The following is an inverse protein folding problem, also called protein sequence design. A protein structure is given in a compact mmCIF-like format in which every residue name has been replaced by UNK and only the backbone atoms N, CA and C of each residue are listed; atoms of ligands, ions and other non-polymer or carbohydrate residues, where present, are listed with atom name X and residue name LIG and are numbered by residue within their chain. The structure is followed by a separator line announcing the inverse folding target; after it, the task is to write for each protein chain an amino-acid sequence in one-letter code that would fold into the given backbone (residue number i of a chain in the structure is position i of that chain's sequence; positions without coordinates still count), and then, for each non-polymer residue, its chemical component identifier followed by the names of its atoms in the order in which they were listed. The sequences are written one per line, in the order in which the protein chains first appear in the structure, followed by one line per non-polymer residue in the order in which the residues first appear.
data_IF_172071736452
#
_entry.id   IF_172071736452
#
_cell.length_a   1.000
_cell.length_b   1.000
_cell.length_c   1.000
_cell.angle_alpha   90.00
_cell.angle_beta   90.00
_cell.angle_gamma   90.00
#
_symmetry.space_group_name_H-M   'P 1'
#
loop_
_entity.id
_entity.type
_entity.pdbx_description
1 polymer ?
#
# COMPACT_ATOMS: atom_id res chain seq x y z
N UNK A 1 -4.07 21.94 44.06
CA UNK A 1 -3.42 22.23 43.02
C UNK A 1 -3.80 21.43 41.90
N UNK A 2 -4.63 21.83 40.83
CA UNK A 2 -5.66 21.63 40.03
C UNK A 2 -5.15 19.80 39.60
N UNK A 3 -5.85 19.08 39.18
CA UNK A 3 -6.30 17.92 38.98
C UNK A 3 -6.88 18.00 37.51
N UNK A 4 -6.94 19.32 36.80
CA UNK A 4 -7.45 19.56 35.27
C UNK A 4 -6.77 19.54 34.60
N UNK A 5 -5.56 18.85 34.06
CA UNK A 5 -4.86 18.94 32.81
C UNK A 5 -4.50 17.81 31.94
N UNK A 6 -5.65 16.70 32.73
CA UNK A 6 -5.52 15.20 32.21
C UNK A 6 -6.35 15.32 30.77
N UNK A 7 -5.56 14.84 29.87
CA UNK A 7 -6.26 14.55 28.37
C UNK A 7 -6.91 15.67 27.64
N UNK A 8 -5.51 15.92 26.72
CA UNK A 8 -6.55 16.73 25.65
C UNK A 8 -6.78 15.39 24.65
N UNK A 9 -7.39 14.92 24.86
CA UNK A 9 -8.01 13.89 23.84
C UNK A 9 -8.32 14.40 22.34
N UNK A 10 -7.19 14.66 21.35
CA UNK A 10 -7.33 14.94 19.77
C UNK A 10 -9.25 14.89 19.72
N UNK A 11 -9.65 15.88 19.24
CA UNK A 11 -11.31 16.21 18.58
C UNK A 11 -10.57 15.42 17.04
N UNK A 12 -10.64 14.47 16.45
CA UNK A 12 -10.83 14.38 15.76
C UNK A 12 -12.13 15.07 14.59
N UNK A 13 -11.33 15.98 13.83
CA UNK A 13 -12.71 16.44 12.73
C UNK A 13 -13.71 14.68 11.87
N UNK A 14 -14.72 15.09 12.13
CA UNK A 14 -15.61 13.79 11.62
C UNK A 14 -15.03 13.93 10.21
N UNK A 15 -15.07 15.00 9.63
CA UNK A 15 -14.48 14.96 7.74
C UNK A 15 -12.89 14.82 7.58
N UNK A 16 -12.41 14.75 8.51
CA UNK A 16 -10.73 14.32 8.13
C UNK A 16 -10.84 12.33 8.60
N UNK A 17 -11.85 12.13 9.47
CA UNK A 17 -12.28 10.80 9.73
C UNK A 17 -12.58 9.97 8.51
N UNK A 18 -13.60 10.76 7.84
CA UNK A 18 -14.89 10.15 6.75
C UNK A 18 -13.74 10.19 5.16
N UNK A 19 -13.14 11.32 4.89
CA UNK A 19 -12.06 11.35 4.12
C UNK A 19 -10.76 10.20 4.42
N UNK A 20 -10.36 9.93 5.39
CA UNK A 20 -9.26 8.98 5.86
C UNK A 20 -9.97 7.59 5.47
N UNK A 21 -11.46 7.27 5.62
CA UNK A 21 -11.75 5.87 5.88
C UNK A 21 -12.37 5.49 4.28
N UNK A 22 -12.63 6.81 3.29
CA UNK A 22 -13.11 6.70 1.92
C UNK A 22 -11.59 5.85 1.52
N UNK A 23 -10.42 6.92 1.45
CA UNK A 23 -9.45 6.71 1.22
C UNK A 23 -8.74 5.19 1.47
N UNK A 24 -9.31 4.53 2.59
CA UNK A 24 -8.85 3.38 3.32
C UNK A 24 -9.47 2.27 2.22
N UNK A 25 -11.04 2.43 1.95
CA UNK A 25 -11.81 1.23 1.07
C UNK A 25 -11.27 1.48 -0.30
N UNK A 26 -10.81 2.80 -0.91
CA UNK A 26 -9.88 2.72 -2.02
C UNK A 26 -8.95 1.86 -2.47
N UNK A 27 -7.97 1.95 -1.25
CA UNK A 27 -6.77 0.99 -0.90
C UNK A 27 -6.88 -0.14 -1.36
N UNK A 28 -8.07 -0.67 -0.14
CA UNK A 28 -8.05 -1.99 -0.49
C UNK A 28 -8.90 -2.72 -0.74
N UNK A 29 -9.80 -2.34 -1.71
CA UNK A 29 -10.72 -2.72 -3.04
C UNK A 29 -9.56 -2.99 -3.94
N UNK A 30 -8.35 -1.85 -4.28
CA UNK A 30 -7.70 -2.13 -5.16
C UNK A 30 -6.77 -3.56 -5.28
N UNK A 31 -6.39 -3.44 -4.05
CA UNK A 31 -5.25 -4.57 -3.23
C UNK A 31 -6.26 -6.02 -3.88
N UNK A 32 -7.49 -6.18 -3.25
CA UNK A 32 -8.08 -7.19 -3.37
C UNK A 32 -8.65 -7.45 -4.72
N UNK A 33 -8.90 -6.44 -5.78
CA UNK A 33 -9.03 -6.86 -6.81
C UNK A 33 -8.28 -6.93 -7.45
N UNK A 34 -6.99 -6.32 -7.42
CA UNK A 34 -5.38 -7.23 -8.21
C UNK A 34 -5.08 -8.65 -7.70
N UNK A 35 -5.42 -8.81 -6.39
CA UNK A 35 -5.02 -10.34 -6.18
C UNK A 35 -5.86 -11.56 -6.33
N UNK A 36 -7.54 -11.02 -7.09
CA UNK A 36 -8.53 -11.92 -7.82
C UNK A 36 -8.48 -12.25 -9.00
N UNK A 37 -8.12 -11.17 -9.66
CA UNK A 37 -7.90 -10.95 -11.10
C UNK A 37 -6.46 -11.77 -11.32
N UNK A 38 -5.30 -11.50 -10.97
CA UNK A 38 -4.21 -12.45 -10.62
C UNK A 38 -4.37 -13.25 -10.88
N UNK A 39 -5.37 -14.55 -9.66
CA UNK A 39 -5.99 -15.29 -9.51
C UNK A 39 -6.77 -15.96 -10.34
N UNK A 40 -7.28 -15.34 -11.28
CA UNK A 40 -8.67 -15.78 -12.06
C UNK A 40 -7.54 -15.76 -13.61
N UNK A 41 -7.16 -14.67 -13.57
CA UNK A 41 -5.80 -14.80 -15.42
C UNK A 41 -5.00 -16.41 -15.13
N UNK A 42 -4.57 -16.56 -13.77
CA UNK A 42 -3.37 -17.87 -13.79
C UNK A 42 -4.34 -19.14 -14.44
N UNK A 43 -5.19 -18.99 -13.23
CA UNK A 43 -6.01 -20.45 -13.36
C UNK A 43 -7.01 -19.98 -14.63
N UNK A 44 -8.11 -19.16 -14.76
CA UNK A 44 -8.81 -19.55 -15.95
C UNK A 44 -8.66 -18.84 -17.38
N UNK A 45 -7.26 -18.39 -17.26
CA UNK A 45 -6.90 -18.26 -18.83
C UNK A 45 -6.12 -18.89 -19.51
N UNK A 46 -4.68 -19.07 -18.24
CA UNK A 46 -3.70 -19.65 -19.10
C UNK A 46 -3.44 -20.83 -18.06
N UNK A 47 -4.76 -21.47 -17.11
CA UNK A 47 -4.65 -22.99 -16.56
C UNK A 47 -3.71 -23.49 -16.23
N UNK A 48 -2.75 -22.72 -15.38
CA UNK A 48 -1.65 -23.35 -14.41
C UNK A 48 -2.44 -24.15 -13.49
N UNK A 49 -1.24 -25.30 -13.13
CA UNK A 49 -1.90 -25.53 -12.10
C UNK A 49 -2.16 -24.86 -10.64
N UNK A 50 -3.13 -25.02 -9.71
CA UNK A 50 -3.29 -24.40 -8.74
C UNK A 50 -2.32 -24.39 -7.48
N UNK A 51 -1.56 -25.58 -7.45
CA UNK A 51 -0.14 -25.63 -6.64
C UNK A 51 0.61 -24.38 -6.94
N UNK A 52 1.17 -23.99 -8.50
CA UNK A 52 2.08 -23.11 -8.22
C UNK A 52 1.27 -21.43 -8.52
N UNK A 53 0.28 -21.75 -8.39
CA UNK A 53 -0.05 -20.13 -8.40
C UNK A 53 -0.06 -19.83 -7.16
N UNK A 54 -0.61 -20.71 -5.74
CA UNK A 54 -0.45 -21.16 -4.70
C UNK A 54 0.64 -20.28 -3.91
N UNK A 55 1.77 -21.23 -4.36
CA UNK A 55 3.03 -20.94 -3.91
C UNK A 55 3.64 -19.56 -4.82
N UNK A 56 3.26 -19.44 -5.81
CA UNK A 56 3.78 -18.09 -5.85
C UNK A 56 3.32 -16.92 -5.24
N UNK A 57 1.51 -17.26 -4.64
CA UNK A 57 1.23 -15.77 -3.87
C UNK A 57 1.87 -15.93 -2.36
N UNK A 58 2.17 -17.29 -1.78
CA UNK A 58 3.48 -17.30 -0.99
C UNK A 58 4.37 -16.50 -0.83
N UNK A 59 5.29 -17.23 -1.90
CA UNK A 59 6.52 -16.07 -2.00
C UNK A 59 5.78 -14.34 -1.83
N UNK A 60 5.21 -13.94 -2.76
CA UNK A 60 4.54 -12.80 -2.67
C UNK A 60 3.91 -12.44 -0.97
N UNK A 61 3.72 -12.92 -0.67
CA UNK A 61 2.64 -12.57 0.88
C UNK A 61 4.47 -12.37 1.74
N UNK A 62 5.40 -13.79 1.45
CA UNK A 62 6.67 -13.21 2.32
C UNK A 62 7.58 -12.04 1.69
N UNK A 63 7.29 -11.45 0.43
CA UNK A 63 8.16 -10.29 0.27
C UNK A 63 7.48 -9.12 0.98
N UNK A 64 5.96 -9.24 0.76
CA UNK A 64 5.31 -7.91 1.25
C UNK A 64 5.46 -8.12 2.79
N UNK A 65 5.22 -9.23 3.11
CA UNK A 65 5.29 -9.07 5.39
C UNK A 65 7.00 -8.77 5.24
N UNK A 66 8.16 -8.65 4.94
CA UNK A 66 9.91 -8.07 4.83
C UNK A 66 9.58 -6.73 4.62
N UNK A 67 9.03 -5.94 3.38
CA UNK A 67 8.84 -5.08 2.73
C UNK A 67 8.19 -3.83 3.63
N UNK A 68 6.72 -4.27 4.27
CA UNK A 68 6.11 -3.34 5.09
C UNK A 68 6.66 -2.84 6.50
N UNK A 69 7.08 -3.93 6.89
CA UNK A 69 8.17 -2.94 8.21
C UNK A 69 9.00 -2.14 7.77
N UNK A 70 9.86 -2.87 6.60
CA UNK A 70 11.24 -2.29 6.53
C UNK A 70 10.74 -0.97 5.78
N UNK A 71 9.51 -0.38 4.95
CA UNK A 71 9.01 0.51 4.68
C UNK A 71 8.45 1.67 5.57
N UNK A 72 7.74 0.92 7.11
CA UNK A 72 7.74 1.30 7.61
C UNK A 72 8.35 2.03 8.76
N UNK A 73 9.73 1.70 8.83
CA UNK A 73 10.79 1.45 9.66
C UNK A 73 11.64 2.61 9.05
N UNK A 74 11.51 2.91 7.80
CA UNK A 74 12.33 3.77 6.97
C UNK A 74 11.72 4.71 6.85
N UNK A 75 10.26 5.18 6.86
CA UNK A 75 8.93 5.82 7.12
C UNK A 75 9.54 6.76 8.26
N UNK A 76 9.62 5.93 8.96
CA UNK A 76 9.67 6.56 10.33
C UNK A 76 10.99 7.45 10.91
N UNK A 77 12.11 6.82 10.37
CA UNK A 77 13.27 7.66 10.29
C UNK A 77 13.61 8.95 9.71
N UNK A 78 12.59 9.26 8.64
CA UNK A 78 12.91 10.37 7.34
C UNK A 78 11.61 11.91 8.07
N UNK A 79 13.19 12.97 8.39
CA UNK A 79 12.23 13.92 8.81
C UNK A 79 12.69 15.01 7.95
N UNK A 80 11.38 14.61 7.02
CA UNK A 80 11.42 15.98 5.55
C UNK A 80 10.19 17.14 5.97
N UNK A 81 10.50 18.93 5.24
CA UNK A 81 9.67 19.40 5.62
C UNK A 81 8.55 19.42 5.32
N UNK A 82 7.74 18.33 4.54
CA UNK A 82 6.82 18.01 3.80
C UNK A 82 6.10 16.88 4.50
N UNK A 83 6.69 16.37 5.39
CA UNK A 83 6.13 15.37 6.07
C UNK A 83 6.82 13.86 6.06
N UNK A 84 6.51 12.91 6.95
CA UNK A 84 7.39 11.86 7.44
C UNK A 84 6.86 10.29 5.91
N UNK A 85 6.26 10.70 5.71
CA UNK A 85 5.69 9.69 3.68
C UNK A 85 5.65 9.94 3.00
N UNK A 86 5.59 11.82 2.75
CA UNK A 86 5.72 12.04 1.81
C UNK A 86 7.20 11.82 0.69
N UNK A 87 8.01 11.76 0.72
CA UNK A 87 9.20 11.51 0.24
C UNK A 87 9.33 10.54 -0.67
N UNK A 88 8.61 8.94 0.08
CA UNK A 88 8.58 7.62 -0.14
C UNK A 88 7.50 7.61 -1.41
N UNK A 89 6.39 8.33 -1.01
CA UNK A 89 5.48 7.94 -2.04
C UNK A 89 5.84 9.67 -3.40
N UNK A 90 6.50 10.37 -3.19
CA UNK A 90 7.11 10.80 -4.53
C UNK A 90 8.11 10.04 -5.18
N UNK A 91 9.51 9.28 -4.43
CA UNK A 91 9.96 8.28 -4.91
C UNK A 91 9.69 7.48 -5.66
N UNK A 92 8.31 7.04 -5.35
CA UNK A 92 7.78 5.66 -5.89
C UNK A 92 6.80 5.93 -7.01
N UNK A 93 6.41 7.48 -7.17
CA UNK A 93 5.79 7.67 -8.79
C UNK A 93 6.76 7.52 -10.01
N UNK A 94 8.11 8.19 -9.55
CA UNK A 94 9.27 8.15 -10.72
C UNK A 94 9.17 6.41 -11.43
N UNK A 95 9.24 5.36 -10.65
CA UNK A 95 9.78 4.34 -11.33
C UNK A 95 8.10 3.75 -11.78
N UNK A 96 7.59 3.60 -11.43
CA UNK A 96 6.05 3.61 -11.81
C UNK A 96 5.54 4.01 -12.89
N UNK A 97 5.96 5.54 -12.88
CA UNK A 97 5.58 6.08 -14.23
C UNK A 97 6.81 5.63 -15.67
N UNK A 98 8.00 5.33 -14.98
CA UNK A 98 9.07 4.30 -16.14
C UNK A 98 8.76 3.25 -16.60
N UNK A 99 7.91 2.22 -15.78
CA UNK A 99 8.23 0.97 -15.64
C UNK A 99 6.64 0.76 -16.82
N UNK A 100 5.34 1.93 -16.31
CA UNK A 100 4.34 2.26 -17.45
C UNK A 100 4.66 2.58 -18.70
N UNK A 101 5.61 3.72 -18.84
CA UNK A 101 6.13 3.98 -20.37
C UNK A 101 6.83 2.78 -20.98
N UNK A 102 7.75 2.08 -20.12
CA UNK A 102 8.39 0.83 -20.97
C UNK A 102 7.55 0.07 -21.11
N UNK A 103 6.07 -0.29 -20.39
CA UNK A 103 4.90 -1.34 -21.07
C UNK A 103 4.51 -1.18 -21.64
N UNK A 104 4.24 0.40 -22.07
CA UNK A 104 3.33 0.72 -23.46
C UNK A 104 3.66 1.40 -24.14
N UNK A 105 5.24 1.26 -24.49
CA UNK A 105 6.24 1.95 -25.56
C UNK A 105 6.84 1.29 -25.53
N UNK A 106 6.62 -0.91 -26.14
CA UNK A 106 7.99 -1.09 -27.02
C UNK A 106 8.24 -0.94 -28.44
N UNK A 107 9.23 -0.97 -29.26
CA UNK A 107 9.92 -0.32 -29.96
C UNK A 107 9.08 -1.44 -31.34
#
# INVERSE_FOLDING_TARGET
MNEKEKHDTTRYSFKKAAAYSTSQIVNTAAYQTFALLTFTFYFAVIGINVYLITIGFIIWSVWNSINDPILGALSDRTHTKCGRRFPYMMISIIPMAIISILLFYPP
#
